data_IF_736851241596
#
_entry.id   IF_736851241596
#
_cell.length_a   1.000
_cell.length_b   1.000
_cell.length_c   1.000
_cell.angle_alpha   90.00
_cell.angle_beta   90.00
_cell.angle_gamma   90.00
#
_symmetry.space_group_name_H-M   'P 1'
#
loop_
_entity.id
_entity.type
_entity.pdbx_description
1 polymer ?
#
# COMPACT_ATOMS: atom_id res chain seq x y z
N UNK A 1 2.83 27.34 9.07
CA UNK A 1 3.36 26.94 8.30
C UNK A 1 2.80 26.57 6.82
N UNK A 2 4.36 27.63 5.63
CA UNK A 2 4.32 27.50 4.49
C UNK A 2 4.21 26.45 3.78
N UNK A 3 3.18 26.13 3.36
CA UNK A 3 3.08 24.55 2.46
C UNK A 3 4.13 24.98 0.81
N UNK A 4 5.31 24.17 0.85
CA UNK A 4 5.65 24.97 -0.44
C UNK A 4 5.32 23.76 -1.61
N UNK A 5 5.03 23.96 -2.26
CA UNK A 5 4.47 23.27 -3.39
C UNK A 5 5.45 23.03 -4.70
N UNK A 6 6.04 22.00 -5.42
CA UNK A 6 6.70 22.02 -5.99
C UNK A 6 6.50 21.15 -7.75
N UNK A 7 6.80 21.59 -8.85
CA UNK A 7 6.47 21.13 -10.05
C UNK A 7 7.54 20.75 -10.85
N UNK A 8 8.17 18.87 -10.45
CA UNK A 8 9.40 18.98 -10.94
C UNK A 8 9.71 19.12 -12.59
N UNK A 9 8.80 19.13 -13.30
CA UNK A 9 8.87 19.80 -15.14
C UNK A 9 8.97 21.02 -15.09
N UNK A 10 8.16 21.21 -14.05
CA UNK A 10 8.49 23.17 -14.35
C UNK A 10 10.11 23.18 -14.18
N UNK A 11 10.75 23.00 -13.20
CA UNK A 11 12.07 23.04 -12.63
C UNK A 11 12.87 22.41 -13.59
N UNK A 12 12.66 21.40 -14.25
CA UNK A 12 13.64 21.03 -15.26
C UNK A 12 13.50 22.08 -16.75
N UNK A 13 12.22 22.40 -17.16
CA UNK A 13 11.87 23.18 -18.33
C UNK A 13 12.83 24.47 -17.81
N UNK A 14 12.74 25.05 -16.73
CA UNK A 14 13.52 25.99 -15.93
C UNK A 14 15.19 25.92 -16.07
N UNK A 15 15.25 24.62 -15.59
CA UNK A 15 16.97 24.46 -16.08
C UNK A 15 17.28 24.40 -17.42
N UNK A 16 16.93 23.96 -18.37
CA UNK A 16 16.80 23.99 -19.29
C UNK A 16 16.73 25.52 -20.32
N UNK A 17 15.51 26.38 -19.89
CA UNK A 17 15.99 27.77 -19.88
C UNK A 17 16.93 28.13 -19.85
N UNK A 18 17.13 28.05 -18.70
CA UNK A 18 18.79 28.89 -18.50
C UNK A 18 19.90 28.30 -18.77
N UNK A 19 19.80 27.18 -19.36
CA UNK A 19 20.71 26.91 -20.09
C UNK A 19 20.88 27.35 -21.47
N UNK A 20 19.87 27.57 -22.13
CA UNK A 20 19.46 28.36 -23.81
C UNK A 20 19.99 29.63 -23.46
N UNK A 21 19.62 30.48 -22.16
CA UNK A 21 20.04 31.84 -21.79
C UNK A 21 21.18 31.95 -21.56
N UNK A 22 21.92 30.91 -21.09
CA UNK A 22 23.09 31.14 -20.74
C UNK A 22 24.59 31.04 -22.25
N UNK A 23 24.08 30.04 -23.28
CA UNK A 23 24.73 29.47 -24.54
C UNK A 23 24.34 30.81 -25.40
N UNK A 24 23.40 31.39 -25.47
CA UNK A 24 22.86 32.70 -26.25
C UNK A 24 23.68 34.19 -25.69
N UNK A 25 23.52 34.14 -24.34
CA UNK A 25 24.70 34.92 -23.50
C UNK A 25 26.45 34.65 -23.69
N UNK A 26 26.85 33.45 -24.05
CA UNK A 26 28.12 33.16 -24.24
C UNK A 26 28.48 33.57 -25.62
N UNK A 27 27.41 33.15 -26.93
CA UNK A 27 27.67 33.27 -27.83
C UNK A 27 27.80 35.14 -28.68
N UNK A 28 27.20 35.78 -28.06
CA UNK A 28 27.07 37.15 -28.06
C UNK A 28 28.15 37.85 -27.63
N UNK A 29 28.60 37.51 -26.39
CA UNK A 29 29.73 38.04 -25.79
C UNK A 29 31.07 37.58 -26.49
N UNK A 30 30.92 35.92 -27.43
CA UNK A 30 32.41 35.94 -27.85
C UNK A 30 32.47 36.55 -29.31
N UNK A 31 31.27 36.89 -29.67
CA UNK A 31 31.00 37.72 -30.81
C UNK A 31 31.48 39.16 -30.54
N UNK A 32 31.40 39.56 -29.35
CA UNK A 32 31.70 40.96 -29.13
C UNK A 32 33.48 41.41 -28.33
N UNK A 33 33.63 40.31 -28.30
CA UNK A 33 35.25 40.24 -27.59
C UNK A 33 36.61 40.76 -28.40
N UNK A 34 36.46 40.61 -29.77
CA UNK A 34 36.98 40.99 -30.33
C UNK A 34 37.39 42.54 -30.93
N UNK A 35 36.41 42.68 -30.50
CA UNK A 35 36.32 44.57 -31.28
C UNK A 35 36.31 45.00 -29.67
N UNK A 36 36.05 44.83 -28.81
CA UNK A 36 35.63 45.45 -27.37
C UNK A 36 37.62 45.09 -26.29
N UNK A 37 37.64 44.33 -26.75
CA UNK A 37 39.52 44.19 -26.85
C UNK A 37 40.44 44.61 -27.34
N UNK A 38 40.07 45.00 -28.57
CA UNK A 38 41.18 45.62 -29.46
C UNK A 38 40.53 46.90 -29.74
N UNK A 39 40.34 47.64 -28.63
CA UNK A 39 40.45 49.16 -29.20
C UNK A 39 41.56 49.76 -29.81
N UNK A 40 40.82 50.77 -30.90
CA UNK A 40 42.39 51.68 -31.58
C UNK A 40 41.83 53.00 -31.73
N UNK A 41 42.98 53.14 -30.79
CA UNK A 41 43.40 55.01 -31.04
C UNK A 41 42.41 55.63 -31.67
N UNK A 42 41.75 56.80 -31.17
CA UNK A 42 41.45 57.31 -32.48
C UNK A 42 42.21 58.47 -32.69
N UNK A 43 43.45 59.17 -32.41
CA UNK A 43 44.49 59.59 -32.65
C UNK A 43 45.65 58.64 -32.44
N UNK A 44 46.83 59.81 -33.08
CA UNK A 44 48.06 58.80 -32.64
C UNK A 44 48.75 59.56 -31.33
N UNK A 45 47.72 60.43 -30.63
CA UNK A 45 48.25 61.07 -29.29
C UNK A 45 48.26 59.70 -27.77
N UNK A 46 48.92 60.59 -27.02
CA UNK A 46 49.43 59.27 -26.11
C UNK A 46 47.81 59.46 -25.12
N UNK A 47 47.31 60.31 -25.52
CA UNK A 47 45.68 60.71 -24.45
C UNK A 47 44.84 59.58 -25.20
N UNK A 48 44.81 59.92 -26.34
CA UNK A 48 44.06 58.65 -27.09
C UNK A 48 44.07 57.26 -26.83
N UNK A 49 45.93 57.08 -27.20
CA UNK A 49 46.11 56.24 -26.52
C UNK A 49 46.09 55.26 -25.31
N UNK A 50 45.95 55.88 -24.37
CA UNK A 50 45.88 56.02 -22.67
C UNK A 50 44.48 55.50 -22.74
N UNK A 51 43.07 56.02 -23.38
CA UNK A 51 42.24 55.59 -23.59
C UNK A 51 41.45 54.40 -24.28
N UNK A 52 42.25 54.29 -24.83
CA UNK A 52 42.00 53.06 -26.03
C UNK A 52 42.57 52.18 -25.17
N UNK A 53 43.75 51.85 -23.84
CA UNK A 53 44.18 50.77 -23.10
C UNK A 53 43.29 50.82 -22.31
N UNK A 54 42.50 51.84 -21.46
CA UNK A 54 41.85 51.84 -21.05
C UNK A 54 40.40 51.24 -21.09
N UNK A 55 39.96 50.80 -22.42
CA UNK A 55 38.88 50.44 -22.45
C UNK A 55 38.98 48.83 -22.71
N UNK A 56 40.11 48.86 -23.09
CA UNK A 56 40.85 46.95 -24.00
C UNK A 56 41.12 46.78 -22.33
N UNK A 57 41.40 47.32 -21.55
CA UNK A 57 41.82 46.69 -19.80
C UNK A 57 40.35 46.34 -19.32
N UNK A 58 39.37 47.32 -19.22
CA UNK A 58 37.80 46.87 -18.72
C UNK A 58 37.59 46.00 -19.68
N UNK A 59 37.58 45.63 -20.67
CA UNK A 59 36.74 44.50 -21.63
C UNK A 59 37.78 43.51 -21.44
N UNK A 60 38.80 43.30 -20.81
CA UNK A 60 39.83 41.83 -20.51
C UNK A 60 39.36 41.38 -19.28
N UNK A 61 38.84 42.17 -18.22
CA UNK A 61 38.86 41.94 -17.00
C UNK A 61 36.66 41.63 -16.89
N UNK A 62 36.20 42.48 -17.99
CA UNK A 62 34.41 41.72 -18.12
C UNK A 62 34.56 40.88 -18.96
N UNK A 63 35.50 40.45 -19.90
CA UNK A 63 35.20 38.79 -20.46
C UNK A 63 35.59 37.76 -19.40
N UNK A 64 36.90 38.01 -18.38
CA UNK A 64 36.75 36.88 -17.13
C UNK A 64 36.05 36.87 -16.69
N UNK A 65 35.33 37.80 -16.21
CA UNK A 65 34.26 37.87 -14.98
C UNK A 65 32.75 37.32 -16.02
N UNK A 66 32.66 37.36 -16.84
CA UNK A 66 31.57 36.42 -17.74
C UNK A 66 31.86 34.87 -17.95
N UNK A 67 33.63 34.83 -17.91
CA UNK A 67 33.91 33.43 -18.11
C UNK A 67 33.28 32.36 -16.41
N UNK A 68 33.53 33.44 -15.46
CA UNK A 68 33.22 33.02 -14.38
C UNK A 68 31.33 32.67 -14.31
N UNK A 69 30.32 33.57 -14.47
CA UNK A 69 29.27 33.90 -14.90
C UNK A 69 28.67 32.32 -15.52
N UNK A 70 29.50 32.11 -17.12
CA UNK A 70 28.99 31.42 -17.63
C UNK A 70 29.09 29.88 -16.81
N UNK A 71 30.18 29.72 -16.25
CA UNK A 71 30.44 28.51 -15.18
C UNK A 71 29.31 28.11 -14.25
N UNK A 72 29.20 29.24 -13.50
CA UNK A 72 27.96 29.55 -12.58
C UNK A 72 26.67 29.05 -12.99
N UNK A 73 26.30 30.01 -14.08
CA UNK A 73 24.93 29.42 -15.13
C UNK A 73 24.66 28.17 -15.31
N UNK A 74 26.10 27.25 -15.88
CA UNK A 74 26.12 26.25 -16.21
C UNK A 74 25.81 25.38 -14.89
N UNK A 75 26.26 25.10 -14.20
CA UNK A 75 26.27 24.52 -12.44
C UNK A 75 24.81 24.83 -11.78
N UNK A 76 24.26 25.80 -11.86
CA UNK A 76 22.74 26.47 -11.73
C UNK A 76 21.96 25.47 -12.42
N UNK A 77 22.03 25.24 -13.48
CA UNK A 77 21.28 24.64 -14.62
C UNK A 77 20.70 22.97 -14.06
N UNK A 78 22.51 22.83 -14.19
CA UNK A 78 22.96 21.10 -13.52
C UNK A 78 21.77 21.18 -11.81
N UNK A 79 22.37 22.09 -11.03
CA UNK A 79 21.22 21.84 -9.81
C UNK A 79 20.29 21.71 -9.63
N UNK A 80 20.04 22.58 -10.24
CA UNK A 80 18.35 22.45 -11.07
C UNK A 80 17.70 21.21 -11.45
N UNK A 81 17.67 21.47 -12.53
CA UNK A 81 17.61 19.83 -12.90
C UNK A 81 17.82 18.38 -12.13
N UNK A 82 18.75 18.06 -11.15
CA UNK A 82 19.08 17.07 -10.32
C UNK A 82 18.33 17.70 -9.08
N UNK A 83 17.97 18.75 -8.49
CA UNK A 83 16.47 18.90 -7.84
C UNK A 83 15.17 18.30 -8.16
N UNK A 84 14.71 18.72 -9.07
CA UNK A 84 13.73 18.80 -9.91
C UNK A 84 13.65 16.74 -10.30
N UNK A 85 14.67 15.94 -10.29
CA UNK A 85 14.85 14.50 -10.80
C UNK A 85 14.98 14.39 -8.78
N UNK A 86 15.43 14.98 -8.12
CA UNK A 86 15.23 14.09 -6.76
C UNK A 86 13.63 14.70 -5.41
N UNK A 87 13.22 15.55 -6.22
CA UNK A 87 11.20 16.05 -5.73
C UNK A 87 10.69 14.82 -6.80
N UNK A 88 10.68 14.62 -7.93
CA UNK A 88 10.33 13.38 -8.66
C UNK A 88 10.68 12.05 -8.56
N UNK A 89 11.51 11.99 -7.98
CA UNK A 89 11.39 10.55 -7.27
C UNK A 89 11.11 10.98 -5.66
N UNK A 90 11.52 11.49 -5.32
CA UNK A 90 10.23 11.09 -3.73
C UNK A 90 8.75 11.44 -3.72
N UNK A 91 8.00 12.08 -4.88
CA UNK A 91 6.57 11.89 -5.42
C UNK A 91 6.90 10.41 -5.08
N UNK A 92 7.30 10.18 -6.46
CA UNK A 92 7.31 8.12 -6.69
C UNK A 92 7.10 7.56 -5.52
N UNK A 93 8.53 7.79 -4.80
CA UNK A 93 8.56 7.01 -3.23
C UNK A 93 7.23 7.24 -2.69
N UNK A 94 6.79 8.58 -2.33
CA UNK A 94 5.44 8.57 -1.23
C UNK A 94 3.93 8.09 -2.50
N UNK A 95 3.86 8.27 -3.44
CA UNK A 95 2.81 7.69 -4.21
C UNK A 95 2.68 5.97 -3.77
N UNK A 96 4.23 5.52 -4.46
CA UNK A 96 4.48 3.80 -3.45
C UNK A 96 3.72 3.55 -1.74
N UNK A 97 4.53 4.76 -1.40
CA UNK A 97 3.83 4.71 0.18
C UNK A 97 2.15 4.21 0.60
N UNK A 98 1.81 5.19 -0.05
CA UNK A 98 0.11 5.27 0.03
C UNK A 98 -0.51 3.99 -0.33
N UNK A 99 -0.09 3.54 -1.52
CA UNK A 99 -0.23 2.37 -2.22
C UNK A 99 -0.88 1.19 -1.17
N UNK A 100 -2.33 0.90 -1.13
CA UNK A 100 -2.06 -0.74 -0.06
C UNK A 100 -1.42 -1.61 -0.44
N UNK A 101 -0.46 -2.38 0.96
CA UNK A 101 0.08 -3.51 0.49
C UNK A 101 -1.46 -4.53 0.58
N UNK A 102 -0.46 -5.62 -0.31
CA UNK A 102 -1.13 -6.93 -0.95
C UNK A 102 -2.08 -7.40 0.51
N UNK A 103 -0.93 -7.92 1.35
CA UNK A 103 -1.39 -7.77 2.95
C UNK A 103 -2.50 -7.24 3.30
N UNK A 104 -2.61 -5.34 3.09
CA UNK A 104 -3.79 -5.07 3.27
C UNK A 104 -4.95 -5.32 2.81
N UNK A 105 -4.87 -5.44 1.59
CA UNK A 105 -5.83 -6.01 0.47
C UNK A 105 -6.70 -7.35 1.03
N UNK A 106 -5.59 -8.21 1.28
CA UNK A 106 -6.17 -9.56 2.33
C UNK A 106 -6.34 -9.51 3.29
N UNK A 107 -6.11 -8.51 4.32
CA UNK A 107 -7.10 -7.74 5.14
C UNK A 107 -8.06 -7.36 5.31
N UNK A 108 -8.54 -6.19 4.30
CA UNK A 108 -9.80 -5.20 3.71
C UNK A 108 -10.71 -6.68 3.16
N UNK A 109 -10.38 -7.82 2.80
CA UNK A 109 -11.61 -8.75 1.94
C UNK A 109 -11.26 -9.81 2.72
N UNK A 110 -10.42 -10.23 3.70
CA UNK A 110 -10.75 -11.18 5.13
C UNK A 110 -12.09 -10.29 6.07
N UNK A 111 -11.77 -9.57 6.51
CA UNK A 111 -12.94 -8.15 7.36
C UNK A 111 -14.11 -8.06 6.59
N UNK A 112 -14.23 -7.65 5.27
CA UNK A 112 -15.40 -8.02 4.55
C UNK A 112 -15.89 -9.52 4.68
N UNK A 113 -15.42 -10.20 4.52
CA UNK A 113 -16.23 -11.72 4.77
C UNK A 113 -16.81 -12.41 5.86
N UNK A 114 -15.66 -11.82 6.87
CA UNK A 114 -15.92 -12.29 8.55
C UNK A 114 -17.27 -12.34 9.10
N UNK A 115 -17.93 -11.39 8.85
CA UNK A 115 -19.39 -10.87 9.49
C UNK A 115 -20.26 -12.12 8.87
N UNK A 116 -19.82 -13.01 7.26
CA UNK A 116 -21.29 -13.46 6.90
C UNK A 116 -20.41 -15.03 7.01
N UNK A 117 -19.49 -15.02 7.49
CA UNK A 117 -18.66 -16.64 7.45
C UNK A 117 -19.24 -16.97 8.97
N UNK A 118 -19.10 -15.97 9.98
CA UNK A 118 -19.81 -15.89 11.63
C UNK A 118 -21.68 -16.36 11.25
N UNK A 119 -22.25 -15.55 10.29
CA UNK A 119 -23.84 -16.16 10.38
C UNK A 119 -23.99 -17.33 9.73
N UNK A 120 -22.92 -17.51 8.53
CA UNK A 120 -23.24 -18.70 8.70
C UNK A 120 -22.93 -20.34 9.21
N UNK A 121 -21.65 -19.61 10.18
CA UNK A 121 -21.62 -20.63 11.64
C UNK A 121 -22.89 -20.82 12.32
N UNK A 122 -22.93 -19.70 12.81
CA UNK A 122 -24.45 -19.25 13.68
C UNK A 122 -25.54 -20.36 13.12
N UNK A 123 -25.52 -20.41 11.82
CA UNK A 123 -27.11 -20.98 11.31
C UNK A 123 -26.54 -22.12 11.26
N UNK A 124 -25.19 -23.34 11.16
CA UNK A 124 -24.66 -24.24 10.83
C UNK A 124 -24.85 -24.91 12.40
N UNK A 125 -24.63 -24.13 13.60
CA UNK A 125 -24.34 -24.51 14.91
C UNK A 125 -25.53 -24.95 15.38
N UNK A 126 -26.70 -23.73 14.69
CA UNK A 126 -28.00 -23.64 15.38
C UNK A 126 -28.82 -24.89 14.63
N UNK A 127 -28.57 -25.25 13.47
CA UNK A 127 -29.00 -26.58 12.58
C UNK A 127 -28.92 -27.52 13.16
N UNK A 128 -27.46 -27.63 13.68
CA UNK A 128 -27.18 -29.14 14.28
C UNK A 128 -27.59 -29.39 15.60
N UNK A 129 -27.51 -28.09 16.16
CA UNK A 129 -28.19 -28.37 17.89
C UNK A 129 -29.92 -28.99 17.76
N UNK A 130 -29.90 -28.14 16.91
CA UNK A 130 -31.88 -28.41 16.44
C UNK A 130 -31.78 -29.95 16.23
N UNK A 131 -31.10 -30.67 15.13
CA UNK A 131 -31.33 -31.69 14.93
C UNK A 131 -30.73 -32.74 16.14
N UNK A 132 -29.62 -32.39 16.91
CA UNK A 132 -29.41 -33.29 17.91
C UNK A 132 -30.79 -32.93 18.86
N UNK A 133 -31.37 -32.32 19.12
CA UNK A 133 -32.72 -32.14 20.26
C UNK A 133 -33.41 -32.83 19.16
N UNK A 134 -33.82 -32.93 18.09
CA UNK A 134 -35.10 -33.75 17.38
C UNK A 134 -34.42 -35.16 17.39
N UNK A 135 -33.57 -35.47 17.39
CA UNK A 135 -32.71 -36.88 17.16
C UNK A 135 -32.99 -37.52 19.18
N UNK A 136 -32.78 -36.32 20.30
CA UNK A 136 -33.03 -37.29 21.48
C UNK A 136 -34.51 -37.35 21.87
N UNK A 137 -35.55 -36.21 21.15
CA UNK A 137 -36.55 -36.42 21.62
C UNK A 137 -37.41 -37.74 21.20
N UNK A 138 -36.72 -37.89 20.15
CA UNK A 138 -37.62 -39.64 19.09
C UNK A 138 -36.38 -40.30 19.51
N UNK A 139 -35.42 -40.73 20.01
CA UNK A 139 -34.91 -41.63 21.00
C UNK A 139 -35.69 -41.43 22.00
N UNK A 140 -36.21 -40.68 23.33
CA UNK A 140 -36.56 -40.74 24.33
C UNK A 140 -37.97 -41.00 24.41
N UNK A 141 -38.84 -40.83 23.07
CA UNK A 141 -40.23 -41.06 22.79
C UNK A 141 -40.62 -42.29 22.05
N UNK A 142 -39.75 -43.32 21.40
CA UNK A 142 -39.69 -44.69 21.23
C UNK A 142 -38.98 -45.36 21.67
N UNK A 143 -37.96 -45.50 22.45
CA UNK A 143 -37.13 -46.25 22.92
C UNK A 143 -37.44 -46.46 24.36
N UNK A 144 -37.82 -45.45 25.15
CA UNK A 144 -38.22 -45.97 26.65
C UNK A 144 -39.29 -46.58 26.53
N UNK A 145 -39.94 -46.46 26.05
CA UNK A 145 -41.89 -46.86 26.19
C UNK A 145 -41.66 -48.56 25.59
N UNK A 146 -40.45 -49.11 24.14
CA UNK A 146 -40.04 -49.86 24.18
C UNK A 146 -39.57 -50.52 25.06
N UNK A 147 -38.59 -49.96 25.74
CA UNK A 147 -37.81 -50.89 26.97
C UNK A 147 -38.52 -50.93 27.78
N UNK A 148 -39.58 -50.28 28.24
CA UNK A 148 -40.26 -50.55 29.04
C UNK A 148 -41.28 -51.77 29.01
N UNK A 149 -41.71 -51.90 27.62
CA UNK A 149 -42.68 -52.95 27.36
C UNK A 149 -41.66 -54.11 27.10
N UNK A 150 -40.49 -54.34 26.70
CA UNK A 150 -39.84 -55.46 26.56
C UNK A 150 -39.21 -56.27 28.32
N UNK A 151 -39.63 -55.03 29.35
CA UNK A 151 -38.91 -55.09 30.76
C UNK A 151 -40.00 -55.84 31.73
N UNK A 152 -41.32 -55.32 31.11
CA UNK A 152 -42.48 -55.86 31.56
C UNK A 152 -43.47 -57.14 31.11
N UNK A 153 -42.83 -57.44 29.75
CA UNK A 153 -42.74 -58.62 29.36
C UNK A 153 -41.97 -59.86 30.22
N UNK A 154 -40.88 -59.38 29.74
CA UNK A 154 -39.82 -60.25 30.43
C UNK A 154 -39.66 -60.34 31.69
N UNK A 155 -40.80 -59.41 32.96
CA UNK A 155 -40.80 -60.08 33.97
C UNK A 155 -42.09 -60.92 34.47
N UNK A 156 -42.89 -60.96 33.28
CA UNK A 156 -44.25 -61.62 32.97
C UNK A 156 -43.88 -63.23 32.98
N UNK A 157 -43.02 -63.33 31.96
CA UNK A 157 -42.38 -64.64 31.48
C UNK A 157 -41.55 -65.20 32.58
N UNK A 158 -41.05 -64.65 33.48
CA UNK A 158 -40.17 -65.10 34.29
C UNK A 158 -41.19 -65.87 35.40
N UNK A 159 -42.05 -64.38 35.58
CA UNK A 159 -43.41 -64.92 36.94
C UNK A 159 -43.89 -66.12 36.20
N UNK A 160 -44.25 -66.24 35.34
CA UNK A 160 -44.87 -67.65 34.57
C UNK A 160 -44.21 -68.50 34.56
N UNK A 161 -42.78 -68.32 34.35
CA UNK A 161 -42.04 -69.99 34.36
C UNK A 161 -41.85 -70.09 35.85
N UNK A 162 -41.73 -69.52 37.14
CA UNK A 162 -41.63 -69.52 38.37
C UNK A 162 -42.97 -69.88 39.22
N UNK A 163 -44.18 -70.11 38.39
CA UNK A 163 -44.81 -70.78 38.84
C UNK A 163 -45.36 -72.27 38.11
N UNK A 164 -44.74 -72.18 36.89
CA UNK A 164 -44.48 -73.76 36.41
C UNK A 164 -43.98 -74.17 36.83
N UNK A 165 -42.95 -74.02 37.52
CA UNK A 165 -41.72 -74.38 37.97
C UNK A 165 -42.13 -75.12 39.56
N UNK A 166 -43.40 -74.34 40.42
CA UNK A 166 -43.85 -73.97 41.58
C UNK A 166 -45.09 -75.26 41.52
N UNK A 167 -45.94 -75.08 40.48
CA UNK A 167 -46.64 -76.38 40.20
C UNK A 167 -46.36 -77.87 40.26
N UNK A 168 -45.27 -77.71 39.46
CA UNK A 168 -44.27 -78.76 39.16
C UNK A 168 -43.51 -79.82 40.38
N UNK A 169 -43.38 -78.91 41.89
CA UNK A 169 -42.88 -79.42 42.29
C UNK A 169 -43.60 -79.31 43.98
N UNK A 170 -44.80 -79.11 43.84
CA UNK A 170 -45.54 -79.13 44.68
C UNK A 170 -47.22 -79.80 44.61
N UNK A 171 -47.26 -79.97 43.23
CA UNK A 171 -48.52 -80.88 42.63
C UNK A 171 -50.05 -80.13 42.94
N UNK A 172 -50.19 -78.49 43.18
CA UNK A 172 -51.14 -77.78 43.38
C UNK A 172 -51.05 -77.18 41.96
N UNK A 173 -52.10 -77.08 41.48
CA UNK A 173 -52.44 -76.10 40.53
C UNK A 173 -52.71 -74.56 41.08
N UNK A 174 -51.99 -73.90 40.25
CA UNK A 174 -52.12 -72.39 40.66
C UNK A 174 -52.23 -71.91 39.78
N UNK A 175 -54.06 -71.38 38.86
CA UNK A 175 -54.60 -70.53 37.81
C UNK A 175 -53.63 -69.54 37.50
N UNK A 176 -53.10 -69.44 36.40
CA UNK A 176 -52.16 -68.45 35.76
C UNK A 176 -53.15 -67.59 34.85
N UNK A 177 -53.21 -66.25 35.44
CA UNK A 177 -53.86 -64.91 34.75
C UNK A 177 -53.94 -64.63 33.53
#
# INVERSE_FOLDING_TARGET
>A
MSYVSTVPEMMAAAAADVAAIGSTVNAAHLTAAASTVGVIPPGADQVSAAIAQVFSGAAQEFQGLLGKATAFGAQFAQQLHAGAGSYSAAEAVNAASVMPSAESIVDIVNGLAAPYINQINTVVSTVTYLMQKLQSAITLAFLVPYEALVLTYLTLALLIGAIQLLEGFLGISIPVP
#
